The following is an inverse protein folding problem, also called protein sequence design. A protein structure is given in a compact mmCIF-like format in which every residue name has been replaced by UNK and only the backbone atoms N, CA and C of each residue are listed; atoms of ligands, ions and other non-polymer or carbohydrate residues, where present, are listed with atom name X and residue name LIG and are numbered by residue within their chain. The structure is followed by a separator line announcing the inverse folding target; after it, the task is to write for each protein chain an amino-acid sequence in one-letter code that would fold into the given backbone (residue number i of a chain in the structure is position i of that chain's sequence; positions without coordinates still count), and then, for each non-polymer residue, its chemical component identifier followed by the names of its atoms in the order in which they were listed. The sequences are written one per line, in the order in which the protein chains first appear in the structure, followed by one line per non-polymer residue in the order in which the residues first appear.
data_IF_585160504711
#
_entry.id   IF_585160504711
#
_cell.length_a   1.000
_cell.length_b   1.000
_cell.length_c   1.000
_cell.angle_alpha   90.00
_cell.angle_beta   90.00
_cell.angle_gamma   90.00
#
_symmetry.space_group_name_H-M   'P 1'
#
loop_
_entity.id
_entity.type
_entity.pdbx_description
1 polymer ?
#
# COMPACT_ATOMS: atom_id res chain seq x y z
N UNK A 1 -5.01 -9.85 -18.29
CA UNK A 1 -3.47 -9.60 -17.33
C UNK A 1 -2.73 -9.42 -18.05
N UNK A 2 -1.90 -8.28 -17.91
CA UNK A 2 -1.12 -7.65 -18.70
C UNK A 2 0.58 -8.78 -18.77
N UNK A 3 1.10 -9.47 -19.81
CA UNK A 3 2.37 -10.35 -19.49
C UNK A 3 3.26 -9.84 -18.38
N UNK A 4 3.68 -8.86 -18.16
CA UNK A 4 4.05 -7.94 -16.77
C UNK A 4 3.38 -8.17 -15.28
N UNK A 5 2.04 -8.24 -15.55
CA UNK A 5 1.41 -8.54 -14.49
C UNK A 5 1.79 -10.13 -14.10
N UNK A 6 1.44 -11.63 -15.26
CA UNK A 6 2.64 -12.44 -14.67
C UNK A 6 3.34 -12.82 -14.42
N UNK A 7 4.29 -11.90 -15.15
CA UNK A 7 5.86 -12.39 -14.67
C UNK A 7 5.77 -11.48 -13.14
N UNK A 8 5.45 -10.47 -12.94
CA UNK A 8 6.09 -10.03 -11.74
C UNK A 8 5.30 -11.23 -10.85
N UNK A 9 3.78 -11.69 -10.94
CA UNK A 9 3.27 -12.56 -10.18
C UNK A 9 4.41 -13.81 -9.82
N UNK A 10 4.93 -14.47 -11.13
CA UNK A 10 5.58 -15.59 -10.94
C UNK A 10 7.05 -15.17 -10.22
N UNK A 11 7.65 -14.13 -10.16
CA UNK A 11 8.74 -13.72 -9.45
C UNK A 11 8.23 -13.70 -8.15
N UNK A 12 7.45 -13.00 -7.74
CA UNK A 12 7.02 -12.81 -6.03
C UNK A 12 6.67 -14.24 -5.34
N UNK A 13 5.87 -15.01 -6.32
CA UNK A 13 5.63 -16.65 -6.18
C UNK A 13 7.71 -17.27 -5.73
N UNK A 14 8.50 -17.05 -6.67
CA UNK A 14 10.01 -17.57 -6.34
C UNK A 14 10.37 -16.50 -5.04
N UNK A 15 10.44 -15.86 -4.82
CA UNK A 15 11.20 -14.71 -4.23
C UNK A 15 10.34 -15.40 -2.64
N UNK A 16 9.03 -16.09 -2.33
CA UNK A 16 8.29 -16.46 -1.69
C UNK A 16 8.96 -17.62 -1.51
N UNK A 17 9.15 -18.91 -2.53
CA UNK A 17 9.36 -19.93 -2.59
C UNK A 17 10.70 -20.11 -1.91
N UNK A 18 11.62 -19.37 -1.77
CA UNK A 18 13.13 -18.95 -1.38
C UNK A 18 12.94 -18.90 -0.40
N UNK A 19 12.67 -17.70 0.60
CA UNK A 19 12.11 -17.01 1.97
C UNK A 19 11.53 -18.50 2.53
N UNK A 20 10.57 -18.87 2.31
CA UNK A 20 9.86 -20.21 2.67
C UNK A 20 11.14 -21.40 3.18
N UNK A 21 11.61 -21.53 2.33
CA UNK A 21 12.96 -22.87 2.06
C UNK A 21 14.01 -22.22 3.06
N UNK A 22 14.22 -20.71 3.10
CA UNK A 22 15.26 -20.43 3.99
C UNK A 22 14.63 -20.70 5.97
N UNK A 23 13.48 -20.12 5.58
CA UNK A 23 12.84 -20.06 7.44
C UNK A 23 12.79 -21.55 7.82
N UNK A 24 12.38 -22.78 6.81
CA UNK A 24 12.00 -23.96 6.95
C UNK A 24 13.23 -24.46 7.93
N UNK A 25 14.33 -24.19 6.77
CA UNK A 25 15.60 -24.85 7.44
C UNK A 25 16.25 -24.32 8.52
N UNK A 26 16.10 -22.77 8.59
CA UNK A 26 17.16 -22.22 9.54
C UNK A 26 16.21 -21.52 10.88
N UNK A 27 15.22 -22.26 11.14
CA UNK A 27 14.42 -22.21 12.80
C UNK A 27 13.36 -23.39 12.46
N UNK A 28 13.40 -24.05 14.01
CA UNK A 28 12.19 -24.95 14.10
C UNK A 28 10.80 -24.52 14.28
N UNK A 29 10.60 -23.63 14.41
CA UNK A 29 9.37 -23.00 14.30
C UNK A 29 9.25 -21.87 12.80
N UNK A 30 9.72 -21.98 11.87
CA UNK A 30 9.92 -20.80 11.07
C UNK A 30 8.57 -21.33 9.90
N UNK A 31 8.25 -22.06 9.77
CA UNK A 31 6.75 -22.76 9.28
C UNK A 31 5.52 -22.11 9.94
N UNK A 32 5.71 -21.83 11.28
CA UNK A 32 4.71 -21.51 12.60
C UNK A 32 4.87 -19.91 12.01
N UNK A 33 6.06 -19.53 11.80
CA UNK A 33 5.84 -17.89 11.63
C UNK A 33 5.99 -17.61 10.43
N UNK A 34 6.05 -18.31 8.81
CA UNK A 34 5.68 -18.11 7.57
C UNK A 34 3.96 -18.57 7.87
N UNK A 35 3.21 -19.07 8.17
CA UNK A 35 1.88 -19.14 8.90
C UNK A 35 1.19 -17.92 9.12
N UNK A 36 1.87 -17.27 9.82
CA UNK A 36 1.22 -16.23 11.22
C UNK A 36 1.32 -14.93 9.71
N UNK A 37 2.84 -15.25 8.93
CA UNK A 37 3.04 -13.72 8.06
C UNK A 37 2.51 -13.67 7.02
N UNK A 38 1.40 -14.94 6.84
CA UNK A 38 0.53 -14.80 5.48
C UNK A 38 -0.91 -14.40 6.11
N UNK A 39 -1.12 -14.81 7.13
CA UNK A 39 -1.94 -13.94 7.78
C UNK A 39 -2.06 -12.46 8.34
N UNK A 40 -0.85 -12.28 8.32
CA UNK A 40 -0.43 -11.03 8.76
C UNK A 40 -0.31 -10.15 7.52
N UNK A 41 0.00 -10.64 6.41
CA UNK A 41 -0.04 -10.04 5.25
C UNK A 41 -1.21 -9.84 4.24
N UNK A 42 -2.34 -10.99 4.50
CA UNK A 42 -3.62 -11.10 3.82
C UNK A 42 -4.38 -9.55 5.24
N UNK A 43 -4.14 -9.68 6.27
CA UNK A 43 -4.89 -8.69 6.80
C UNK A 43 -4.56 -7.58 6.66
N UNK A 44 -3.30 -7.14 6.67
CA UNK A 44 -2.84 -5.52 5.70
C UNK A 44 -2.61 -5.08 4.47
N UNK A 45 -3.30 -6.74 3.29
CA UNK A 45 -4.08 -6.16 2.49
C UNK A 45 -5.23 -5.98 2.11
N UNK A 46 -6.05 -6.26 3.58
CA UNK A 46 -7.60 -6.01 3.80
C UNK A 46 -7.66 -4.59 4.23
N UNK A 47 -7.04 -4.00 5.31
CA UNK A 47 -6.65 -2.49 6.14
C UNK A 47 -5.77 -1.47 4.69
N UNK A 48 -5.17 -1.81 4.20
CA UNK A 48 -4.56 -0.84 3.11
C UNK A 48 -5.90 -0.79 2.01
N UNK A 49 -7.07 -1.27 1.92
CA UNK A 49 -8.48 -1.30 1.29
C UNK A 49 -8.92 -0.13 2.03
N UNK A 50 -9.12 0.29 3.51
CA UNK A 50 -9.42 0.90 3.93
C UNK A 50 -8.63 2.25 4.27
N UNK A 51 -7.48 2.72 4.26
CA UNK A 51 -6.59 3.57 4.90
C UNK A 51 -6.35 4.05 2.99
N UNK A 52 -6.02 3.47 1.92
CA UNK A 52 -5.79 4.16 1.15
C UNK A 52 -6.86 3.95 0.04
N UNK A 53 -7.65 5.28 -0.34
CA UNK A 53 -8.82 5.37 -1.05
C UNK A 53 -8.45 6.52 -1.97
N UNK A 54 -8.59 6.46 -3.61
CA UNK A 54 -8.61 7.20 -4.33
C UNK A 54 -9.96 7.03 -4.82
N UNK A 55 -10.87 8.77 -4.95
CA UNK A 55 -12.19 8.43 -5.30
C UNK A 55 -12.26 8.55 -6.65
N UNK A 56 -13.38 8.35 -7.41
CA UNK A 56 -13.77 8.66 -8.81
C UNK A 56 -13.32 9.71 -8.99
N UNK A 57 -12.66 10.16 -10.00
CA UNK A 57 -12.21 11.25 -10.96
C UNK A 57 -12.56 11.40 -11.94
N UNK A 58 -12.71 12.98 -12.73
CA UNK A 58 -12.97 13.33 -14.00
C UNK A 58 -11.71 13.59 -14.99
N UNK A 59 -10.89 14.03 -13.92
CA UNK A 59 -9.54 14.26 -14.62
C UNK A 59 -8.91 13.82 -15.70
N UNK A 60 -8.23 13.84 -16.62
CA UNK A 60 -7.63 13.30 -18.00
C UNK A 60 -8.64 12.41 -18.51
N UNK A 61 -10.23 12.05 -18.23
CA UNK A 61 -10.70 11.37 -18.73
C UNK A 61 -12.30 12.05 -19.43
N UNK A 62 -12.65 11.32 -20.58
CA UNK A 62 -14.12 11.78 -20.89
C UNK A 62 -14.80 11.05 -20.54
N UNK A 63 -15.34 11.82 -19.28
CA UNK A 63 -16.33 11.34 -18.09
C UNK A 63 -15.92 11.51 -16.81
N UNK A 64 -16.50 10.06 -16.16
CA UNK A 64 -15.62 9.83 -14.55
C UNK A 64 -15.03 8.34 -14.92
N UNK A 65 -13.59 8.61 -14.56
CA UNK A 65 -12.85 7.81 -14.53
C UNK A 65 -12.71 6.78 -12.78
N UNK A 66 -12.65 5.57 -13.32
CA UNK A 66 -12.96 4.91 -11.95
C UNK A 66 -11.98 5.02 -10.55
N UNK A 67 -11.94 5.22 -9.38
CA UNK A 67 -11.18 5.50 -8.55
C UNK A 67 -10.60 3.87 -8.33
N UNK A 68 -10.24 3.75 -6.82
CA UNK A 68 -9.63 2.60 -6.50
C UNK A 68 -9.30 2.73 -5.17
N UNK A 69 -9.20 1.47 -4.44
CA UNK A 69 -8.77 1.22 -3.03
C UNK A 69 -8.12 0.03 -3.06
N UNK A 70 -6.80 0.26 -2.12
CA UNK A 70 -6.10 -0.34 -1.92
C UNK A 70 -4.40 0.22 -2.44
N UNK A 71 -3.34 -0.53 -1.20
CA UNK A 71 -1.76 -0.29 -1.65
C UNK A 71 -0.67 -1.46 -1.29
N UNK A 72 0.19 -1.36 -1.80
CA UNK A 72 0.51 -0.88 -2.89
C UNK A 72 -0.07 -0.85 -4.31
N UNK A 73 -1.13 -2.25 -4.17
CA UNK A 73 -2.21 -2.55 -5.64
C UNK A 73 -3.06 -2.79 -4.91
N UNK A 74 -3.78 -1.52 -6.37
CA UNK A 74 -5.44 -1.32 -6.18
C UNK A 74 -6.20 -3.10 -5.67
N UNK A 75 -6.82 -3.18 -5.01
CA UNK A 75 -7.46 -4.36 -4.18
C UNK A 75 -8.85 -4.46 -4.24
N UNK A 76 -9.53 -3.07 -4.61
CA UNK A 76 -11.22 -2.57 -5.26
C UNK A 76 -11.01 -1.35 -6.55
N UNK A 77 -12.13 -1.58 -7.03
CA UNK A 77 -12.13 -0.64 -7.75
C UNK A 77 -13.66 0.34 -7.89
N UNK A 78 -13.54 1.51 -7.48
CA UNK A 78 -14.49 2.30 -7.03
C UNK A 78 -15.18 3.02 -8.89
N UNK A 79 -16.25 2.58 -9.47
CA UNK A 79 -17.03 2.80 -10.23
C UNK A 79 -17.82 4.72 -10.03
N UNK A 80 -18.11 5.11 -11.18
CA UNK A 80 -18.61 6.79 -11.13
C UNK A 80 -19.59 6.65 -9.99
N UNK A 81 -20.54 5.58 -9.99
CA UNK A 81 -21.96 5.58 -8.88
C UNK A 81 -21.10 5.11 -7.02
N UNK A 82 -19.99 5.22 -7.22
CA UNK A 82 -19.45 4.94 -5.64
C UNK A 82 -19.51 3.30 -5.76
N UNK A 83 -20.04 2.46 -6.73
CA UNK A 83 -19.93 1.40 -6.46
C UNK A 83 -18.77 0.59 -5.94
N UNK A 84 -18.27 -0.24 -5.18
CA UNK A 84 -17.43 -1.12 -5.28
C UNK A 84 -17.26 -2.05 -5.47
N UNK A 85 -16.14 -2.44 -6.50
CA UNK A 85 -15.76 -4.01 -6.90
C UNK A 85 -14.37 -4.26 -6.62
N UNK A 86 -14.36 -5.97 -5.57
CA UNK A 86 -13.94 -6.43 -5.38
C UNK A 86 -12.63 -6.92 -6.40
N UNK A 87 -11.60 -6.62 -6.72
CA UNK A 87 -10.62 -7.85 -7.50
C UNK A 87 -9.92 -8.46 -6.38
N UNK A 88 -10.06 -9.75 -6.32
CA UNK A 88 -9.31 -11.26 -5.52
C UNK A 88 -8.21 -11.54 -6.88
N UNK A 89 -7.69 -11.10 -7.52
CA UNK A 89 -6.15 -11.32 -8.48
C UNK A 89 -5.53 -10.34 -7.68
N UNK A 90 -6.15 -8.66 -7.74
CA UNK A 90 -5.10 -8.10 -7.40
C UNK A 90 -4.74 -7.62 -5.51
N UNK A 91 -6.11 -8.62 -4.92
CA UNK A 91 -5.94 -8.60 -3.84
C UNK A 91 -4.90 -9.78 -3.10
N UNK A 92 -4.98 -10.49 -4.15
CA UNK A 92 -3.89 -11.65 -3.67
C UNK A 92 -2.44 -11.86 -4.12
N UNK A 93 -2.29 -11.06 -5.02
CA UNK A 93 -0.97 -10.37 -5.38
C UNK A 93 -0.30 -9.34 -4.19
N UNK A 94 -1.33 -8.67 -4.04
CA UNK A 94 -1.26 -7.15 -2.66
C UNK A 94 -0.59 -8.05 -1.68
N UNK A 95 -1.52 -9.20 -1.01
CA UNK A 95 -1.30 -9.81 0.18
C UNK A 95 0.18 -10.49 -0.37
N UNK A 96 0.70 -11.16 -1.47
CA UNK A 96 1.71 -11.74 -1.60
C UNK A 96 3.17 -10.80 -1.68
N UNK A 97 2.53 -9.97 -1.93
CA UNK A 97 3.62 -8.68 -2.03
C UNK A 97 4.06 -8.22 0.07
N UNK A 98 3.05 -8.09 0.52
CA UNK A 98 3.11 -8.06 1.97
C UNK A 98 4.24 -8.59 2.81
N UNK A 99 3.23 -10.33 2.84
CA UNK A 99 4.17 -11.37 2.94
C UNK A 99 5.62 -12.08 2.40
N UNK A 100 6.03 -11.81 1.02
CA UNK A 100 7.34 -11.12 0.42
C UNK A 100 8.00 -10.75 1.64
N UNK A 101 7.75 -9.10 1.60
CA UNK A 101 8.54 -8.18 2.18
C UNK A 101 8.47 -8.54 3.91
N UNK A 102 7.35 -9.13 4.72
CA UNK A 102 7.65 -9.64 5.63
C UNK A 102 8.47 -10.87 5.81
N UNK A 103 8.58 -11.85 5.11
CA UNK A 103 9.53 -13.17 5.45
C UNK A 103 10.70 -12.13 5.01
N UNK A 104 11.19 -11.96 3.72
CA UNK A 104 12.45 -11.12 3.58
C UNK A 104 12.93 -10.25 5.03
N UNK A 105 12.20 -8.93 5.01
CA UNK A 105 13.06 -8.50 6.63
C UNK A 105 13.03 -9.26 7.76
N UNK A 106 11.87 -9.95 8.14
CA UNK A 106 12.46 -11.18 9.46
C UNK A 106 13.32 -11.15 8.85
N UNK A 107 13.75 -12.00 8.09
CA UNK A 107 14.88 -12.50 7.51
C UNK A 107 16.20 -12.02 7.65
N UNK A 108 16.12 -10.97 7.49
CA UNK A 108 17.51 -10.03 7.30
C UNK A 108 17.58 -9.96 9.23
N UNK A 109 16.58 -9.36 10.20
CA UNK A 109 16.76 -8.92 11.06
C UNK A 109 16.88 -10.30 12.23
N UNK A 110 16.12 -11.77 11.57
CA UNK A 110 16.56 -13.03 11.99
C UNK A 110 18.67 -13.25 12.01
N UNK A 111 18.89 -12.96 10.62
CA UNK A 111 20.42 -12.99 10.19
C UNK A 111 21.12 -11.84 11.11
N UNK A 112 20.60 -11.10 11.22
CA UNK A 112 21.22 -9.43 11.70
C UNK A 112 21.71 -10.04 13.47
N UNK A 113 21.04 -10.62 14.46
CA UNK A 113 20.74 -10.85 15.74
C UNK A 113 21.67 -12.03 15.41
N UNK A 114 21.94 -13.02 14.34
CA UNK A 114 22.92 -13.98 14.54
C UNK A 114 24.23 -13.49 14.64
N UNK A 115 24.39 -12.84 13.44
CA UNK A 115 25.74 -12.02 12.92
C UNK A 115 26.35 -11.49 14.15
N UNK A 116 25.48 -10.39 14.56
CA UNK A 116 25.89 -9.87 16.15
C UNK A 116 26.00 -10.40 17.14
N UNK A 117 25.64 -12.21 17.80
CA UNK A 117 25.26 -12.99 18.58
C UNK A 117 24.72 -11.91 19.64
N UNK A 118 23.41 -11.20 19.41
CA UNK A 118 22.98 -10.40 20.63
C UNK A 118 22.20 -11.41 21.39
N UNK A 119 22.66 -11.53 22.71
CA UNK A 119 22.55 -11.92 23.76
C UNK A 119 21.01 -12.73 23.53
N UNK A 120 20.55 -14.16 24.45
CA UNK A 120 19.20 -14.39 23.94
C UNK A 120 18.48 -13.69 24.37
N UNK A 121 18.45 -13.22 25.65
CA UNK A 121 17.56 -13.13 27.19
C UNK A 121 17.40 -11.38 26.70
N UNK A 122 16.96 -10.30 26.03
CA UNK A 122 16.36 -8.87 26.32
C UNK A 122 15.30 -9.06 25.50
N UNK A 123 14.62 -7.70 26.26
CA UNK A 123 13.69 -7.12 25.23
C UNK A 123 13.88 -6.08 24.06
N UNK A 124 15.22 -6.28 24.05
CA UNK A 124 15.45 -5.31 23.18
C UNK A 124 15.70 -5.81 21.59
N UNK A 125 15.73 -7.67 21.67
CA UNK A 125 15.33 -8.50 21.06
C UNK A 125 14.19 -8.53 20.34
N UNK A 126 13.25 -8.61 21.38
CA UNK A 126 11.53 -8.03 20.47
C UNK A 126 11.58 -7.16 20.56
N UNK A 127 11.94 -5.76 20.71
CA UNK A 127 11.86 -4.62 20.17
C UNK A 127 12.43 -4.52 19.10
N UNK A 128 13.47 -5.09 18.59
CA UNK A 128 14.36 -4.99 17.04
C UNK A 128 13.23 -6.07 16.06
N UNK A 129 12.92 -6.70 16.70
CA UNK A 129 11.76 -8.38 15.70
C UNK A 129 10.56 -6.94 15.54
N UNK A 130 10.17 -6.23 15.96
CA UNK A 130 8.60 -5.44 16.39
C UNK A 130 9.05 -4.53 15.33
N UNK A 131 10.38 -3.72 15.17
CA UNK A 131 10.62 -2.57 14.30
C UNK A 131 10.69 -3.01 13.05
N UNK A 132 11.73 -4.29 12.98
CA UNK A 132 11.80 -4.75 11.84
C UNK A 132 10.46 -5.34 11.00
N UNK A 133 9.66 -5.80 11.78
CA UNK A 133 8.15 -5.79 11.00
C UNK A 133 7.33 -4.42 10.76
N UNK A 134 7.18 -3.26 11.65
CA UNK A 134 6.62 -2.27 11.40
C UNK A 134 7.28 -1.37 10.53
N UNK A 135 8.80 -0.71 10.40
CA UNK A 135 9.61 -0.17 9.95
C UNK A 135 8.91 -0.14 8.21
N UNK A 136 9.81 -1.56 7.74
CA UNK A 136 9.10 -2.05 6.37
C UNK A 136 7.48 -1.69 6.02
N UNK A 137 6.78 -1.63 7.11
CA UNK A 137 5.33 -0.73 6.47
C UNK A 137 4.89 0.30 6.93
N UNK A 138 5.69 0.99 7.68
CA UNK A 138 5.55 2.47 7.34
C UNK A 138 6.39 3.60 6.77
N UNK A 139 7.85 2.58 6.09
CA UNK A 139 8.34 3.00 5.28
C UNK A 139 7.71 3.10 3.87
N UNK A 140 6.72 2.53 3.14
CA UNK A 140 6.05 2.50 1.84
C UNK A 140 5.72 3.90 1.20
N UNK A 141 5.04 4.73 2.31
CA UNK A 141 5.00 5.83 2.10
C UNK A 141 6.40 7.20 1.83
N UNK A 142 7.64 6.34 1.89
CA UNK A 142 8.69 7.02 1.90
C UNK A 142 9.41 6.87 0.71
N UNK A 143 8.84 5.74 -0.14
CA UNK A 143 9.38 5.30 -1.39
C UNK A 143 8.37 5.28 -2.47
N UNK A 144 7.55 4.74 -2.12
CA UNK A 144 6.27 5.16 -3.01
C UNK A 144 5.73 6.28 -3.22
N UNK A 145 4.78 6.38 -4.58
CA UNK A 145 4.03 7.62 -4.55
C UNK A 145 2.75 7.07 -3.89
N UNK A 146 2.40 8.37 -3.23
CA UNK A 146 1.26 8.11 -2.60
C UNK A 146 0.17 7.94 -3.60
N UNK A 147 -0.75 7.08 -3.19
CA UNK A 147 -1.96 6.66 -3.76
C UNK A 147 -3.11 7.66 -4.30
N UNK A 148 -2.49 8.40 -5.89
CA UNK A 148 -2.94 9.08 -6.56
C UNK A 148 -3.79 9.09 -8.18
N UNK A 149 -4.62 9.88 -8.47
CA UNK A 149 -5.43 9.33 -9.41
C UNK A 149 -4.24 9.66 -11.10
N UNK A 150 -4.30 8.60 -11.70
CA UNK A 150 -3.50 7.94 -12.74
C UNK A 150 -3.68 9.28 -14.42
N UNK A 151 -3.33 10.39 -13.81
CA UNK A 151 -3.71 11.71 -14.46
C UNK A 151 -2.29 12.35 -15.03
N UNK A 152 -2.26 13.22 -16.01
CA UNK A 152 -1.18 13.46 -16.52
C UNK A 152 -1.04 15.06 -16.10
N UNK A 153 -0.12 14.92 -16.28
CA UNK A 153 0.99 16.16 -15.47
C UNK A 153 0.31 17.45 -15.79
N UNK A 154 -0.08 17.57 -17.03
CA UNK A 154 -0.95 18.56 -17.65
C UNK A 154 -2.38 18.74 -17.14
N UNK A 155 -2.97 17.16 -17.03
CA UNK A 155 -4.52 17.43 -16.21
C UNK A 155 -4.54 17.96 -14.88
N UNK A 156 -3.69 17.55 -14.30
CA UNK A 156 -3.54 17.81 -12.62
C UNK A 156 -2.90 19.41 -12.14
N UNK A 157 -2.46 20.06 -13.36
CA UNK A 157 -2.45 21.44 -13.65
C UNK A 157 -3.51 21.74 -13.74
N UNK A 158 -4.50 21.86 -14.52
CA UNK A 158 -5.72 22.17 -15.22
C UNK A 158 -6.80 22.03 -13.91
N UNK A 159 -6.47 21.16 -13.31
CA UNK A 159 -7.83 20.66 -12.14
C UNK A 159 -7.17 21.52 -11.01
N UNK A 160 -6.10 21.48 -10.79
CA UNK A 160 -5.30 22.47 -9.30
C UNK A 160 -5.98 23.65 -9.89
N UNK A 161 -5.70 24.12 -11.25
CA UNK A 161 -5.39 25.49 -11.52
C UNK A 161 -6.75 26.18 -11.02
N UNK A 162 -8.12 25.43 -11.67
CA UNK A 162 -9.71 25.21 -11.57
C UNK A 162 -10.20 25.09 -10.01
N UNK A 163 -8.87 24.50 -9.57
CA UNK A 163 -10.09 24.62 -8.05
C UNK A 163 -9.32 25.14 -7.13
N UNK A 164 -8.11 26.30 -7.41
CA UNK A 164 -7.79 27.33 -6.98
C UNK A 164 -8.58 28.92 -7.45
N UNK A 165 -8.87 28.70 -8.88
CA UNK A 165 -9.77 29.71 -8.86
C UNK A 165 -11.20 29.94 -8.39
N UNK A 166 -11.97 28.20 -8.70
CA UNK A 166 -12.82 28.38 -7.61
C UNK A 166 -12.68 28.79 -6.07
N UNK A 167 -11.99 28.54 -5.25
CA UNK A 167 -12.00 28.74 -4.12
C UNK A 167 -12.24 30.64 -3.66
N UNK A 168 -10.91 31.17 -4.75
CA UNK A 168 -11.03 32.46 -4.80
C UNK A 168 -12.21 33.44 -5.18
N UNK A 169 -12.97 32.41 -5.95
CA UNK A 169 -14.76 33.23 -6.64
C UNK A 169 -15.43 32.80 -5.16
N UNK A 170 -15.42 31.93 -4.48
CA UNK A 170 -16.65 31.35 -3.26
C UNK A 170 -15.44 32.62 -2.13
N UNK A 171 -14.22 32.91 -2.16
CA UNK A 171 -13.91 33.76 -1.18
C UNK A 171 -14.09 35.38 -1.50
N UNK A 172 -14.20 35.67 -2.66
CA UNK A 172 -15.20 36.62 -3.41
C UNK A 172 -16.32 37.22 -2.93
N UNK A 173 -16.92 35.92 -3.25
CA UNK A 173 -18.64 35.84 -2.95
C UNK A 173 -19.03 36.25 -1.59
N UNK A 174 -18.21 35.21 -0.83
CA UNK A 174 -18.66 35.39 1.04
C UNK A 174 -18.65 36.65 1.20
N UNK A 175 -17.25 37.56 0.95
CA UNK A 175 -17.09 38.32 0.61
C UNK A 175 -17.76 39.64 0.77
N UNK A 176 -18.82 39.40 -0.72
CA UNK A 176 -19.49 40.59 -1.20
C UNK A 176 -21.09 40.40 -0.73
N UNK A 177 -21.51 38.94 -0.30
CA UNK A 177 -22.80 38.70 0.40
C UNK A 177 -22.74 38.61 2.05
N UNK A 178 -21.13 39.09 2.31
CA UNK A 178 -21.39 40.08 3.83
C UNK A 178 -21.16 41.31 3.63
N UNK A 179 -20.96 42.01 3.25
CA UNK A 179 -21.20 43.75 2.27
C UNK A 179 -22.91 44.16 2.18
N UNK A 180 -23.06 42.82 1.38
CA UNK A 180 -24.30 43.50 0.84
C UNK A 180 -25.62 43.02 2.23
N UNK A 181 -25.34 42.85 3.44
CA UNK A 181 -25.94 42.28 4.76
C UNK A 181 -25.65 43.38 5.65
N UNK A 182 -25.02 44.41 5.38
CA UNK A 182 -25.25 45.71 6.56
C UNK A 182 -25.09 46.99 5.49
#
# INVERSE_FOLDING_TARGET
MTLAAILTLLLQILVILLLLVWWARWTPRGLAWAAFALLAAAGLSYLSSLLFHVPPYQAGCDGVCPGWRGYPLPTHHVLAENRVIFDGASFVRNAFFYYAVFLAYSAIVAWLIRYFRMTERGWSRWLLFILAVIIPLASPPLWLPPPQPAVSVADLRLVNNAARDWRWQLHLRGGMDRRLAL
#
